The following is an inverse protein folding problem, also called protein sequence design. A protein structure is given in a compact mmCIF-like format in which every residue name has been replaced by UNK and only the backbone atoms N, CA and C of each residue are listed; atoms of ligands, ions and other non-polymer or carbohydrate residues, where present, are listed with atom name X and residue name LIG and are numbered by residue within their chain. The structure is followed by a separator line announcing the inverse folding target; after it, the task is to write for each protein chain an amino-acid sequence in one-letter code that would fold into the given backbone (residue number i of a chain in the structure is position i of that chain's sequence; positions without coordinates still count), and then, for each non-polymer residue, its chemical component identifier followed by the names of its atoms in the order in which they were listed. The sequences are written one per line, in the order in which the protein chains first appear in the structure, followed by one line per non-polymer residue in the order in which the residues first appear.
data_IF_297835203092
#
_entry.id   IF_297835203092
#
_cell.length_a   1.000
_cell.length_b   1.000
_cell.length_c   1.000
_cell.angle_alpha   90.00
_cell.angle_beta   90.00
_cell.angle_gamma   90.00
#
_symmetry.space_group_name_H-M   'P 1'
#
loop_
_entity.id
_entity.type
_entity.pdbx_description
1 polymer ?
#
# COMPACT_ATOMS: atom_id res chain seq x y z
N UNK A 1 11.36 -13.35 0.16
CA UNK A 1 12.49 -12.65 0.06
C UNK A 1 12.47 -11.53 2.02
N UNK A 2 12.69 -12.68 2.94
CA UNK A 2 12.66 -11.76 4.75
C UNK A 2 13.95 -11.13 4.69
N UNK A 3 15.12 -11.19 4.47
CA UNK A 3 16.37 -11.11 4.33
C UNK A 3 16.57 -9.61 3.95
N UNK A 4 15.65 -9.40 3.13
CA UNK A 4 15.88 -8.01 2.44
C UNK A 4 14.72 -6.96 3.19
N UNK A 5 14.37 -7.22 4.45
CA UNK A 5 13.11 -6.64 5.13
C UNK A 5 13.96 -5.83 6.15
N UNK A 6 13.47 -3.97 6.28
CA UNK A 6 13.85 -3.23 6.64
C UNK A 6 15.50 -2.94 6.61
N UNK A 7 15.87 -2.95 5.60
CA UNK A 7 16.83 -2.44 5.00
C UNK A 7 15.87 -0.81 3.65
N UNK A 8 15.33 -1.00 4.06
CA UNK A 8 15.20 0.50 3.13
C UNK A 8 14.58 0.06 1.92
N UNK A 9 14.48 -0.58 1.31
CA UNK A 9 14.18 -0.79 -0.34
C UNK A 9 12.55 -1.03 -0.69
N UNK A 10 11.85 -0.94 0.64
CA UNK A 10 10.34 -0.90 0.32
C UNK A 10 9.80 0.54 0.08
N UNK A 11 10.65 1.53 1.09
CA UNK A 11 10.45 2.75 0.77
C UNK A 11 10.93 3.24 -0.36
N UNK A 12 12.25 3.48 -0.94
CA UNK A 12 12.79 3.32 -2.24
C UNK A 12 12.06 3.16 -2.80
N UNK A 13 11.55 1.93 -3.02
CA UNK A 13 10.33 1.56 -4.63
C UNK A 13 8.98 2.24 -4.22
N UNK A 14 8.80 2.77 -2.96
CA UNK A 14 7.44 3.46 -3.17
C UNK A 14 7.86 4.65 -3.31
N UNK A 15 8.71 5.91 -2.52
CA UNK A 15 8.67 6.80 -3.55
C UNK A 15 9.48 7.04 -4.30
N UNK A 16 9.81 5.96 -5.12
CA UNK A 16 10.28 6.26 -6.89
C UNK A 16 8.74 6.29 -7.44
N UNK A 17 7.59 5.31 -7.05
CA UNK A 17 6.61 5.05 -7.56
C UNK A 17 5.36 6.48 -7.20
N UNK A 18 5.38 6.85 -5.85
CA UNK A 18 4.99 8.09 -5.53
C UNK A 18 5.42 9.71 -6.80
N UNK A 19 6.72 9.37 -6.49
CA UNK A 19 7.43 10.27 -7.46
C UNK A 19 6.88 10.09 -9.17
N UNK A 20 7.39 9.14 -9.82
CA UNK A 20 6.18 8.71 -10.83
C UNK A 20 4.74 9.16 -11.07
N UNK A 21 3.78 8.76 -10.06
CA UNK A 21 2.32 9.45 -9.88
C UNK A 21 2.43 10.69 -9.72
N UNK A 22 3.12 11.61 -8.85
CA UNK A 22 2.95 13.11 -9.38
C UNK A 22 3.56 13.52 -10.16
N UNK A 23 4.49 13.36 -11.19
CA UNK A 23 4.80 13.67 -12.56
C UNK A 23 3.99 13.01 -13.40
N UNK A 24 2.91 12.36 -13.08
CA UNK A 24 1.66 11.75 -13.79
C UNK A 24 0.55 12.37 -13.56
N UNK A 25 0.50 13.72 -12.88
CA UNK A 25 -0.93 13.83 -12.27
C UNK A 25 -1.54 13.23 -11.61
N UNK A 26 -1.51 11.85 -11.04
CA UNK A 26 -2.17 10.89 -10.71
C UNK A 26 -2.23 11.38 -8.85
N UNK A 27 -3.73 11.76 -8.96
CA UNK A 27 -4.12 12.13 -7.48
C UNK A 27 -4.00 11.26 -6.39
N UNK A 28 -4.32 9.87 -6.39
CA UNK A 28 -3.97 8.50 -5.49
C UNK A 28 -3.03 7.29 -6.39
N UNK A 29 -2.59 7.03 -5.27
CA UNK A 29 -1.87 5.77 -5.32
C UNK A 29 -2.35 4.67 -4.25
N UNK A 30 -3.16 3.50 -4.86
CA UNK A 30 -3.59 2.25 -4.38
C UNK A 30 -2.78 1.41 -4.37
N UNK A 31 -3.01 0.55 -3.47
CA UNK A 31 -2.34 -0.66 -2.90
C UNK A 31 -3.74 -2.24 -2.70
N UNK A 32 -3.68 -3.21 -2.84
CA UNK A 32 -4.67 -3.87 -2.70
C UNK A 32 -4.09 -5.30 -1.96
N UNK A 33 -4.10 -5.24 -0.84
CA UNK A 33 -3.16 -6.75 0.45
C UNK A 33 -4.25 -7.47 0.90
N UNK A 34 -3.75 -8.85 1.26
CA UNK A 34 -4.69 -9.81 2.26
C UNK A 34 -5.25 -8.55 3.54
N UNK A 35 -6.48 -8.89 3.44
CA UNK A 35 -7.23 -8.03 4.91
C UNK A 35 -6.94 -8.53 6.16
N UNK A 36 -7.13 -7.51 7.36
CA UNK A 36 -6.58 -8.67 8.84
C UNK A 36 -7.82 -9.45 9.41
N UNK A 37 -8.87 -9.42 8.21
CA UNK A 37 -9.79 -10.74 8.56
C UNK A 37 -9.50 -11.95 8.13
N UNK A 38 -8.07 -12.62 7.62
CA UNK A 38 -7.00 -13.17 7.20
C UNK A 38 -5.92 -13.43 8.44
N UNK A 39 -5.86 -14.60 9.39
CA UNK A 39 -5.23 -14.99 10.32
C UNK A 39 -3.13 -14.40 10.03
N UNK A 40 -2.89 -14.31 8.51
CA UNK A 40 -1.47 -14.22 8.42
C UNK A 40 -0.99 -12.98 8.75
N UNK A 41 0.22 -13.35 9.59
CA UNK A 41 1.33 -12.63 10.04
C UNK A 41 2.14 -11.98 9.00
N UNK A 42 2.48 -12.30 8.03
CA UNK A 42 3.10 -11.85 7.03
C UNK A 42 2.84 -10.67 6.40
N UNK A 43 1.10 -10.74 6.19
CA UNK A 43 0.62 -10.18 5.83
C UNK A 43 0.12 -8.64 6.58
N UNK A 44 0.10 -9.11 7.97
CA UNK A 44 -0.04 -7.93 8.94
C UNK A 44 1.16 -7.16 8.83
N UNK A 45 2.26 -7.62 8.90
CA UNK A 45 3.50 -6.94 8.57
C UNK A 45 3.26 -5.67 7.61
N UNK A 46 2.83 -6.32 6.21
CA UNK A 46 2.91 -5.89 5.25
C UNK A 46 1.64 -4.39 5.30
N UNK A 47 0.75 -4.82 6.08
CA UNK A 47 -0.51 -3.62 6.73
C UNK A 47 0.33 -2.28 7.56
N UNK A 48 1.04 -3.15 8.51
CA UNK A 48 1.83 -2.14 9.44
C UNK A 48 3.31 -1.47 8.42
N UNK A 49 3.52 -2.07 7.29
CA UNK A 49 4.41 -1.55 6.89
C UNK A 49 3.98 -0.37 5.64
N UNK A 50 2.43 -0.18 4.87
CA UNK A 50 1.72 0.79 4.28
C UNK A 50 1.04 1.55 5.25
N UNK A 51 0.70 1.29 6.11
CA UNK A 51 0.26 2.28 7.07
C UNK A 51 1.55 3.10 7.57
N UNK A 52 2.72 2.78 8.13
CA UNK A 52 4.12 3.25 8.11
C UNK A 52 4.38 4.41 7.36
N UNK A 53 3.92 4.34 5.57
CA UNK A 53 4.60 5.31 4.85
C UNK A 53 3.26 6.00 4.16
N UNK A 54 2.24 5.63 5.01
CA UNK A 54 1.14 7.00 5.04
C UNK A 54 -0.19 6.70 4.12
N UNK A 55 -0.47 5.10 3.54
CA UNK A 55 -1.46 4.62 3.16
C UNK A 55 -2.37 4.54 4.11
N UNK A 56 -3.86 4.61 3.70
CA UNK A 56 -5.03 3.99 4.68
C UNK A 56 -5.78 3.71 4.39
N UNK A 57 -6.61 2.67 5.57
CA UNK A 57 -7.61 1.39 4.82
C UNK A 57 -8.99 2.53 4.45
N UNK A 58 -9.18 2.32 2.87
CA UNK A 58 -10.59 2.48 2.54
C UNK A 58 -11.50 1.68 2.24
N UNK A 59 -11.56 0.09 2.19
CA UNK A 59 -12.58 -0.37 1.79
C UNK A 59 -11.95 -2.13 1.82
N UNK A 60 -12.63 -2.92 2.72
CA UNK A 60 -12.23 -4.30 2.42
C UNK A 60 -13.69 -4.94 1.74
N UNK A 61 -13.25 -5.64 0.59
CA UNK A 61 -13.95 -6.53 -0.27
C UNK A 61 -13.51 -8.40 0.38
N UNK A 62 -14.89 -9.19 0.78
CA UNK A 62 -14.56 -10.26 1.63
C UNK A 62 -14.36 -11.22 -0.35
N UNK A 63 -14.88 -10.81 -1.14
CA UNK A 63 -15.28 -11.64 -2.79
C UNK A 63 -14.06 -11.42 -4.08
N UNK A 64 -13.47 -10.75 -3.55
CA UNK A 64 -13.08 -9.89 -4.75
C UNK A 64 -11.67 -10.73 -5.41
N UNK A 65 -11.39 -11.60 -4.56
CA UNK A 65 -10.07 -12.26 -4.57
C UNK A 65 -10.36 -13.88 -4.62
N UNK A 66 -11.62 -14.14 -4.14
CA UNK A 66 -12.06 -15.57 -3.46
C UNK A 66 -12.41 -14.79 -1.67
N UNK A 67 -13.10 -15.88 -1.19
CA UNK A 67 -14.04 -15.59 0.26
C UNK A 67 -12.90 -16.20 1.09
N UNK A 68 -11.96 -16.91 0.82
CA UNK A 68 -10.92 -17.22 1.89
C UNK A 68 -9.58 -16.00 1.74
N UNK A 69 -9.41 -15.24 0.35
CA UNK A 69 -8.84 -13.96 0.55
C UNK A 69 -9.43 -12.54 0.45
N UNK A 70 -9.73 -12.50 1.64
CA UNK A 70 -10.50 -10.96 1.76
C UNK A 70 -9.48 -10.07 1.47
N UNK A 71 -9.72 -8.97 0.55
CA UNK A 71 -9.09 -7.72 0.09
C UNK A 71 -9.29 -6.35 0.61
N UNK A 72 -7.99 -6.13 1.42
CA UNK A 72 -7.88 -4.67 1.79
C UNK A 72 -7.56 -3.79 0.89
N UNK A 73 -7.70 -2.62 0.38
CA UNK A 73 -7.92 -1.71 -0.24
C UNK A 73 -7.47 -0.43 0.66
N UNK A 74 -6.26 0.09 0.48
CA UNK A 74 -5.45 0.95 0.83
C UNK A 74 -5.28 2.06 -0.47
N UNK A 75 -5.11 3.34 0.26
CA UNK A 75 -4.97 4.45 -0.47
C UNK A 75 -4.02 5.68 0.17
N UNK A 76 -3.41 6.37 -1.19
CA UNK A 76 -2.63 7.06 -0.43
C UNK A 76 -3.11 8.46 -1.50
N UNK A 77 -2.93 9.62 -0.72
CA UNK A 77 -3.14 11.01 -1.58
C UNK A 77 -1.54 11.42 -1.98
N UNK A 78 -1.19 11.14 -3.30
CA UNK A 78 0.06 12.17 -4.34
C UNK A 78 -0.53 13.75 -3.65
N UNK A 79 0.76 14.07 -3.10
CA UNK A 79 1.14 15.54 -2.85
C UNK A 79 1.63 16.05 -4.55
N UNK A 80 0.39 16.52 -5.08
CA UNK A 80 1.28 17.42 -6.53
C UNK A 80 2.29 18.55 -6.10
N UNK A 81 3.23 18.15 -6.67
CA UNK A 81 4.65 19.22 -6.65
C UNK A 81 3.70 20.60 -6.76
N UNK A 82 4.08 20.99 -5.75
CA UNK A 82 3.24 22.73 -5.70
C UNK A 82 3.38 23.14 -7.14
N UNK A 83 2.41 23.48 -7.47
CA UNK A 83 2.03 24.55 -8.97
C UNK A 83 2.94 26.40 -8.31
N UNK A 84 4.41 26.36 -8.52
CA UNK A 84 4.96 27.68 -8.79
C UNK A 84 4.60 28.04 -10.36
#
# INVERSE_FOLDING_TARGET
MKAYHRQGIGNLLLDEAEEWCADQEVAFLQVKTLSASHPDLNYAKTREFYRSVGLLELEEYLELWRSENPCLLMVKAISQGSFC
#
